data_IF_911528908374
#
_entry.id   IF_911528908374
#
_cell.length_a   1.000
_cell.length_b   1.000
_cell.length_c   1.000
_cell.angle_alpha   90.00
_cell.angle_beta   90.00
_cell.angle_gamma   90.00
#
_symmetry.space_group_name_H-M   'P 1'
#
loop_
_entity.id
_entity.type
_entity.pdbx_description
1 polymer ?
#
# COMPACT_ATOMS: atom_id res chain seq x y z
N UNK A 1 18.65 -4.36 9.90
CA UNK A 1 17.45 -4.47 10.02
C UNK A 1 16.93 -3.11 11.27
N UNK A 2 17.60 -2.45 12.12
CA UNK A 2 16.52 -1.46 12.95
C UNK A 2 16.29 -0.24 12.10
N UNK A 3 17.36 -0.09 11.07
CA UNK A 3 16.56 0.99 9.95
C UNK A 3 15.54 0.40 9.33
N UNK A 4 15.41 -0.66 8.79
CA UNK A 4 14.42 -1.10 7.86
C UNK A 4 12.86 -0.90 8.60
N UNK A 5 13.00 -1.52 10.01
CA UNK A 5 12.03 -1.54 11.01
C UNK A 5 11.42 -0.20 11.10
N UNK A 6 12.01 0.72 11.22
CA UNK A 6 12.04 2.14 12.41
C UNK A 6 11.17 2.54 10.50
N UNK A 7 11.97 2.45 9.26
CA UNK A 7 11.50 3.15 8.04
C UNK A 7 10.22 2.79 7.73
N UNK A 8 10.03 1.27 7.89
CA UNK A 8 8.65 0.97 7.61
C UNK A 8 7.51 1.22 8.08
N UNK A 9 7.97 1.72 9.79
CA UNK A 9 7.07 2.40 10.90
C UNK A 9 6.52 3.21 10.21
N UNK A 10 7.66 4.88 9.87
CA UNK A 10 7.28 5.52 9.10
C UNK A 10 6.05 5.58 7.93
N UNK A 11 6.63 5.04 7.13
CA UNK A 11 5.79 5.00 5.87
C UNK A 11 5.06 4.41 6.54
N UNK A 12 4.46 3.12 6.99
CA UNK A 12 2.89 3.07 7.47
C UNK A 12 2.39 3.83 8.17
N UNK A 13 2.96 4.72 8.78
CA UNK A 13 1.88 6.05 9.46
C UNK A 13 1.62 6.73 8.14
N UNK A 14 2.46 7.11 7.30
CA UNK A 14 1.76 8.16 6.12
C UNK A 14 1.64 7.58 5.37
N UNK A 15 1.10 6.40 5.23
CA UNK A 15 0.32 5.88 4.02
C UNK A 15 -1.06 5.96 4.88
N UNK A 16 -1.04 5.32 6.02
CA UNK A 16 -2.57 5.32 6.83
C UNK A 16 -3.13 6.98 6.79
N UNK A 17 -2.14 8.18 7.06
CA UNK A 17 -2.55 9.42 7.51
C UNK A 17 -3.20 9.81 5.87
N UNK A 18 -2.33 9.83 4.77
CA UNK A 18 -2.66 9.89 3.33
C UNK A 18 -3.99 9.03 3.09
N UNK A 19 -4.43 7.63 3.41
CA UNK A 19 -5.58 6.98 3.21
C UNK A 19 -6.64 7.33 3.62
N UNK A 20 -6.69 8.20 5.18
CA UNK A 20 -7.93 8.98 5.70
C UNK A 20 -8.14 10.29 4.83
N UNK A 21 -6.91 10.77 4.69
CA UNK A 21 -7.17 11.67 3.86
C UNK A 21 -7.99 11.84 2.54
N UNK A 22 -7.59 11.07 1.99
CA UNK A 22 -8.67 10.70 0.63
C UNK A 22 -9.65 10.11 0.81
N UNK A 23 -9.86 8.99 1.88
CA UNK A 23 -11.52 9.03 2.32
C UNK A 23 -12.18 10.33 2.54
N UNK A 24 -11.45 11.11 3.25
CA UNK A 24 -12.42 12.14 3.43
C UNK A 24 -12.68 13.01 2.14
N UNK A 25 -11.55 13.22 1.14
CA UNK A 25 -12.07 13.74 0.27
C UNK A 25 -13.22 13.35 -0.89
N UNK A 26 -13.06 11.69 -0.92
CA UNK A 26 -13.67 10.81 -1.71
C UNK A 26 -15.11 10.62 -1.22
N UNK A 27 -15.22 11.21 0.05
CA UNK A 27 -16.68 11.28 0.56
C UNK A 27 -17.22 12.37 0.13
N UNK A 28 -16.52 13.74 0.36
CA UNK A 28 -17.62 14.43 -0.14
C UNK A 28 -17.55 14.51 -1.56
N UNK A 29 -16.40 14.16 -2.24
CA UNK A 29 -17.04 14.31 -3.66
C UNK A 29 -17.67 13.36 -3.99
N UNK A 30 -17.47 12.56 -3.93
CA UNK A 30 -17.99 10.90 -5.14
C UNK A 30 -19.30 10.21 -3.67
N UNK A 31 -19.66 10.68 -2.64
CA UNK A 31 -20.64 10.12 -1.39
C UNK A 31 -19.83 9.46 -0.28
N UNK A 32 -20.46 9.40 0.51
CA UNK A 32 -19.99 9.18 2.05
C UNK A 32 -19.73 7.22 1.61
N UNK A 33 -20.85 6.88 0.87
CA UNK A 33 -21.13 5.28 1.21
C UNK A 33 -19.90 4.82 -0.06
N UNK A 34 -19.13 5.80 -0.61
CA UNK A 34 -17.67 5.03 -1.46
C UNK A 34 -16.52 5.53 -1.15
N UNK A 35 -16.52 6.15 0.19
CA UNK A 35 -15.25 6.71 1.05
C UNK A 35 -14.42 5.35 1.50
N UNK A 36 -14.94 4.28 1.42
CA UNK A 36 -14.19 2.70 1.81
C UNK A 36 -13.42 2.69 0.63
N UNK A 37 -13.26 3.20 -0.52
CA UNK A 37 -12.14 2.61 -1.78
C UNK A 37 -10.90 2.74 -1.09
N UNK A 38 -10.66 4.18 -1.16
CA UNK A 38 -9.34 4.74 -0.89
C UNK A 38 -8.98 4.04 0.89
N UNK A 39 -9.64 3.48 1.12
CA UNK A 39 -9.21 2.76 2.90
C UNK A 39 -8.71 1.52 2.22
N UNK A 40 -9.80 0.78 1.61
CA UNK A 40 -9.36 -0.54 1.48
C UNK A 40 -7.82 -0.54 0.26
N UNK A 41 -8.13 0.13 -0.29
CA UNK A 41 -6.55 0.59 -0.99
C UNK A 41 -5.34 0.56 -0.40
N UNK A 42 -5.44 1.94 0.75
CA UNK A 42 -4.25 1.78 1.37
C UNK A 42 -4.68 0.79 2.28
N UNK A 43 -5.22 0.31 2.69
CA UNK A 43 -5.19 -1.70 3.42
C UNK A 43 -3.96 -1.74 3.07
N UNK A 44 -4.06 -1.97 1.69
CA UNK A 44 -3.59 -3.34 0.66
C UNK A 44 -2.24 -2.38 0.14
N UNK A 45 -2.57 -1.33 0.10
CA UNK A 45 -0.41 -0.63 0.03
C UNK A 45 0.29 -1.36 1.57
N UNK A 46 -0.49 -1.18 3.02
CA UNK A 46 0.20 -1.69 4.08
C UNK A 46 0.69 -2.91 3.88
N UNK A 47 -0.39 -3.71 3.40
CA UNK A 47 -0.12 -5.27 3.64
C UNK A 47 1.32 -5.46 2.32
N UNK A 48 1.48 -4.41 1.85
CA UNK A 48 2.53 -5.08 0.11
C UNK A 48 3.11 -4.48 1.02
N UNK A 49 3.66 -3.52 1.74
CA UNK A 49 4.52 -2.90 2.32
C UNK A 49 5.40 -4.18 3.19
N UNK A 50 4.41 -4.33 4.34
CA UNK A 50 4.89 -5.54 5.10
C UNK A 50 5.21 -6.88 4.44
N UNK A 51 4.35 -7.32 3.49
CA UNK A 51 5.01 -8.06 2.95
C UNK A 51 6.15 -8.29 2.20
N UNK A 52 7.01 -7.04 1.42
CA UNK A 52 7.90 -6.69 1.53
C UNK A 52 9.46 -6.21 2.07
N UNK A 53 8.75 -5.75 3.38
CA UNK A 53 9.56 -5.88 5.05
C UNK A 53 9.97 -7.21 4.71
N UNK A 54 9.09 -8.23 4.84
CA UNK A 54 9.21 -9.47 5.38
C UNK A 54 9.98 -10.35 4.34
N UNK A 55 10.36 -10.26 3.20
CA UNK A 55 10.89 -10.47 1.99
C UNK A 55 12.56 -9.67 1.89
N UNK A 56 12.57 -8.78 2.31
CA UNK A 56 14.02 -8.01 2.60
C UNK A 56 14.27 -9.15 3.87
N UNK A 57 14.15 -8.41 4.75
CA UNK A 57 14.61 -9.50 6.36
C UNK A 57 15.06 -10.81 5.79
N UNK A 58 14.44 -12.05 4.97
CA UNK A 58 14.41 -12.97 4.56
C UNK A 58 15.54 -13.27 3.68
N UNK A 59 15.47 -12.37 2.67
CA UNK A 59 16.84 -12.31 1.79
C UNK A 59 17.90 -11.69 2.94
N UNK A 60 17.88 -10.48 3.23
CA UNK A 60 19.50 -10.45 4.02
C UNK A 60 19.90 -11.50 5.46
N UNK A 61 18.70 -13.00 5.59
CA UNK A 61 19.03 -13.51 6.54
C UNK A 61 19.79 -14.65 5.69
N UNK A 62 18.85 -14.61 4.49
CA UNK A 62 19.39 -16.15 3.62
C UNK A 62 20.37 -16.05 2.82
N UNK A 63 20.94 -14.53 2.54
CA UNK A 63 21.88 -14.28 1.86
C UNK A 63 21.94 -14.48 0.58
N UNK A 64 20.27 -14.83 -0.32
CA UNK A 64 20.14 -14.86 -1.59
C UNK A 64 18.61 -14.15 -1.82
N UNK A 65 18.47 -14.15 -3.16
CA UNK A 65 17.50 -13.62 -3.58
C UNK A 65 16.65 -14.71 -4.36
N UNK A 66 16.53 -16.02 -3.94
CA UNK A 66 15.88 -16.70 -4.05
C UNK A 66 14.28 -16.52 -3.61
N UNK A 67 13.40 -16.55 -4.40
CA UNK A 67 11.80 -16.62 -3.88
C UNK A 67 11.56 -15.19 -4.07
N UNK A 68 12.26 -14.13 -4.47
CA UNK A 68 11.64 -12.83 -4.74
C UNK A 68 10.45 -12.87 -5.44
N UNK A 69 10.72 -13.12 -6.90
CA UNK A 69 9.93 -13.54 -7.84
C UNK A 69 8.44 -13.75 -7.43
N UNK A 70 7.99 -14.98 -6.27
CA UNK A 70 6.82 -15.30 -5.39
C UNK A 70 6.46 -14.16 -4.85
N UNK A 71 7.41 -13.46 -4.34
CA UNK A 71 6.41 -12.38 -3.45
C UNK A 71 6.01 -11.32 -4.34
N UNK A 72 7.34 -10.93 -4.90
CA UNK A 72 6.45 -9.96 -6.52
C UNK A 72 5.60 -10.32 -7.10
N UNK A 73 5.29 -11.56 -7.46
CA UNK A 73 3.54 -11.97 -8.28
C UNK A 73 2.65 -11.17 -7.35
N UNK A 74 2.90 -12.62 -6.20
CA UNK A 74 2.23 -11.98 -4.67
C UNK A 74 1.30 -10.62 -4.75
N UNK A 75 2.15 -9.87 -4.35
CA UNK A 75 1.84 -8.64 -4.28
C UNK A 75 0.82 -7.99 -5.37
N UNK A 76 1.54 -8.34 -6.55
CA UNK A 76 0.39 -7.82 -7.49
C UNK A 76 -0.71 -7.85 -8.00
N UNK A 77 -0.67 -9.42 -8.24
CA UNK A 77 -2.25 -10.65 -8.05
C UNK A 77 -3.18 -10.08 -6.73
N UNK A 78 -2.73 -9.49 -5.54
CA UNK A 78 -2.82 -9.37 -4.41
C UNK A 78 -3.46 -7.52 -4.64
N UNK A 79 -2.73 -6.42 -5.39
CA UNK A 79 -3.14 -5.33 -5.73
C UNK A 79 -4.20 -5.58 -7.04
N UNK A 80 -4.50 -6.46 -8.20
CA UNK A 80 -5.40 -6.44 -8.87
C UNK A 80 -6.55 -6.89 -8.33
N UNK A 81 -6.58 -8.17 -6.96
CA UNK A 81 -7.70 -8.16 -7.02
C UNK A 81 -8.53 -7.42 -5.98
N UNK A 82 -7.64 -6.56 -5.03
CA UNK A 82 -8.78 -5.38 -5.00
C UNK A 82 -9.24 -4.00 -5.49
N UNK A 83 -8.35 -3.97 -7.09
CA UNK A 83 -8.67 -3.12 -8.20
C UNK A 83 -10.55 -4.05 -8.58
N UNK A 84 -9.99 -5.44 -8.73
CA UNK A 84 -11.18 -5.64 -9.47
C UNK A 84 -12.16 -5.55 -8.01
N UNK A 85 -12.35 -5.59 -7.08
CA UNK A 85 -13.40 -5.56 -5.81
C UNK A 85 -13.63 -4.41 -6.18
N UNK A 86 -12.91 -3.61 -6.18
CA UNK A 86 -13.34 -1.96 -6.46
C UNK A 86 -14.70 -1.86 -7.58
N UNK A 87 -13.86 -2.21 -8.36
CA UNK A 87 -14.38 -2.12 -9.97
C UNK A 87 -15.65 -2.93 -9.82
N UNK A 88 -15.84 -4.23 -9.46
CA UNK A 88 -17.22 -5.02 -9.30
C UNK A 88 -18.44 -3.93 -9.17
N UNK A 89 -17.73 -2.90 -7.71
CA UNK A 89 -18.59 -1.91 -7.19
C UNK A 89 -19.46 -0.57 -8.06
N UNK A 90 -18.21 -0.09 -8.48
CA UNK A 90 -18.53 0.79 -8.83
C UNK A 90 -16.97 1.64 -10.03
N UNK A 91 -16.86 2.70 -11.04
CA UNK A 91 -16.43 3.27 -10.85
C UNK A 91 -15.41 4.09 -10.25
N UNK A 92 -16.06 4.90 -9.25
CA UNK A 92 -15.31 5.63 -8.24
C UNK A 92 -15.06 4.76 -7.57
N UNK A 93 -15.52 3.60 -7.11
CA UNK A 93 -14.80 3.07 -5.38
C UNK A 93 -13.38 2.21 -6.46
N UNK A 94 -13.34 1.59 -8.05
CA UNK A 94 -12.34 1.33 -8.28
C UNK A 94 -11.22 2.75 -8.81
N UNK A 95 -11.18 3.85 -9.11
CA UNK A 95 -10.54 5.00 -8.64
C UNK A 95 -10.17 5.19 -7.13
N UNK A 96 -11.21 4.98 -6.47
CA UNK A 96 -10.79 4.79 -4.56
C UNK A 96 -9.99 4.36 -4.35
N UNK A 97 -10.03 2.84 -4.63
CA UNK A 97 -8.73 1.54 -3.99
C UNK A 97 -7.42 1.97 -4.90
N UNK A 98 -7.73 2.19 -5.99
CA UNK A 98 -6.27 2.91 -7.26
C UNK A 98 -5.63 3.84 -6.24
N UNK A 99 -6.17 4.79 -5.93
CA UNK A 99 -5.68 5.83 -4.94
C UNK A 99 -4.96 5.66 -3.86
N UNK A 100 -6.08 4.45 -3.09
CA UNK A 100 -5.36 4.16 -1.57
C UNK A 100 -4.04 3.11 -1.89
N UNK A 101 -4.00 2.66 -2.98
CA UNK A 101 -2.91 1.71 -3.34
C UNK A 101 -1.79 2.55 -4.17
N UNK A 102 -2.05 3.86 -4.60
CA UNK A 102 -0.90 4.35 -4.83
C UNK A 102 -0.17 5.29 -3.86
N UNK A 103 -0.70 4.84 -2.49
CA UNK A 103 0.26 5.43 -1.69
C UNK A 103 1.13 4.92 -1.56
N UNK A 104 1.96 3.52 -1.51
CA UNK A 104 2.79 2.96 -1.52
C UNK A 104 4.00 3.61 -2.43
N UNK A 105 3.81 3.84 -3.49
CA UNK A 105 4.65 4.65 -4.50
C UNK A 105 4.83 6.20 -3.89
N UNK A 106 4.05 6.42 -3.47
CA UNK A 106 3.74 8.32 -2.92
C UNK A 106 5.34 8.12 -1.96
N UNK A 107 4.46 7.32 -0.96
CA UNK A 107 5.09 7.38 0.51
C UNK A 107 6.98 7.03 -0.05
N UNK A 108 6.99 5.48 -0.85
CA UNK A 108 8.27 5.05 -1.08
C UNK A 108 8.95 6.43 -1.52
N UNK A 109 8.98 7.19 -2.20
CA UNK A 109 9.35 8.34 -3.22
C UNK A 109 9.54 9.43 -2.24
N UNK A 110 8.98 10.09 -1.40
CA UNK A 110 9.23 11.06 0.04
C UNK A 110 10.22 10.40 1.34
N UNK A 111 10.09 8.72 1.12
CA UNK A 111 10.57 7.99 2.13
C UNK A 111 12.22 8.49 1.95
N UNK A 112 12.90 8.95 1.11
CA UNK A 112 14.37 8.98 1.12
C UNK A 112 14.76 9.87 1.78
N UNK A 113 13.84 11.16 2.06
CA UNK A 113 14.20 12.13 3.43
C UNK A 113 14.15 11.29 4.96
N UNK A 114 14.04 10.60 4.54
CA UNK A 114 14.16 9.36 6.16
C UNK A 114 15.18 8.42 6.07
N UNK A 115 15.96 8.29 5.22
CA UNK A 115 16.65 6.96 5.65
C UNK A 115 18.67 8.00 6.37
N UNK A 116 18.76 9.55 6.07
CA UNK A 116 19.90 10.41 7.24
C UNK A 116 18.88 9.93 8.70
#
# INVERSE_FOLDING_TARGET
>A
MIKVKRLTRKMTMAIIIMGAIEALIFGIVCDIGKSWGPILGSTGAVLNLLSLKNDIEKMAHKKTTKGWMVGFFGRYLFSASLLLIGGLVSFETLIGVFVGLMNLKIVSFIAWRWLD
#
